data_IF_635866572530
#
_entry.id   IF_635866572530
#
_cell.length_a   1.000
_cell.length_b   1.000
_cell.length_c   1.000
_cell.angle_alpha   90.00
_cell.angle_beta   90.00
_cell.angle_gamma   90.00
#
_symmetry.space_group_name_H-M   'P 1'
#
loop_
_entity.id
_entity.type
_entity.pdbx_description
1 polymer ?
#
# COMPACT_ATOMS: atom_id res chain seq x y z
N UNK A 1 -1.78 4.89 -21.54
CA UNK A 1 -2.12 4.88 -20.15
C UNK A 1 -2.24 3.09 -20.61
N UNK A 2 -2.66 2.27 -21.27
CA UNK A 2 -2.75 0.69 -21.02
C UNK A 2 -1.62 0.39 -20.59
N UNK A 3 -0.59 0.39 -21.31
CA UNK A 3 0.53 -0.11 -20.51
C UNK A 3 0.91 0.17 -19.18
N UNK A 4 0.76 1.97 -18.52
CA UNK A 4 0.64 2.28 -16.89
C UNK A 4 -0.07 0.97 -16.10
N UNK A 5 -1.34 1.11 -16.33
CA UNK A 5 -2.27 -0.05 -15.49
C UNK A 5 -1.96 -1.07 -16.09
N UNK A 6 -1.45 -1.73 -17.11
CA UNK A 6 -1.07 -3.42 -16.92
C UNK A 6 -0.02 -3.56 -15.71
N UNK A 7 1.24 -2.46 -16.05
CA UNK A 7 2.41 -2.39 -14.83
C UNK A 7 1.51 -2.14 -14.18
N UNK A 8 0.87 -1.18 -13.51
CA UNK A 8 0.39 -1.15 -12.00
C UNK A 8 -0.36 -2.14 -11.87
N UNK A 9 -1.34 -2.82 -12.32
CA UNK A 9 -1.59 -3.98 -11.74
C UNK A 9 -0.63 -5.33 -11.33
N UNK A 10 -0.02 -5.25 -12.79
CA UNK A 10 1.24 -6.61 -12.11
C UNK A 10 1.77 -5.97 -10.54
N UNK A 11 2.27 -4.83 -10.37
CA UNK A 11 2.29 -4.55 -9.53
C UNK A 11 1.72 -5.30 -8.19
N UNK A 12 0.54 -4.35 -8.37
CA UNK A 12 -0.37 -3.97 -6.87
C UNK A 12 -0.45 -5.64 -7.11
N UNK A 13 -0.54 -6.70 -7.65
CA UNK A 13 -1.06 -8.38 -7.63
C UNK A 13 0.52 -9.08 -7.33
N UNK A 14 1.83 -8.45 -7.38
CA UNK A 14 3.04 -8.83 -6.95
C UNK A 14 3.56 -8.38 -5.34
N UNK A 15 3.03 -7.15 -5.00
CA UNK A 15 3.58 -6.24 -3.91
C UNK A 15 2.33 -6.26 -2.46
N UNK A 16 3.07 -7.02 -2.07
CA UNK A 16 2.15 -7.44 0.07
C UNK A 16 2.56 -6.47 0.49
N UNK A 17 4.02 -6.06 0.40
CA UNK A 17 5.07 -5.84 1.77
C UNK A 17 5.51 -4.70 0.70
N UNK A 18 6.42 -3.80 2.25
CA UNK A 18 6.98 -2.50 1.92
C UNK A 18 8.87 -3.35 1.54
N UNK A 19 9.46 -2.75 0.82
CA UNK A 19 10.66 -3.00 0.40
C UNK A 19 11.58 -2.60 1.50
N UNK A 20 12.73 -2.70 2.34
CA UNK A 20 14.07 -2.21 2.86
C UNK A 20 14.88 -2.68 1.76
N UNK A 21 15.66 -1.81 1.15
CA UNK A 21 17.18 -1.70 1.08
C UNK A 21 18.27 -2.43 1.48
N UNK A 22 19.12 -3.73 1.46
CA UNK A 22 20.50 -3.52 1.60
C UNK A 22 21.31 -3.47 1.36
N UNK A 23 22.47 -2.26 1.54
CA UNK A 23 23.29 -2.21 1.14
C UNK A 23 24.32 -2.79 1.75
N UNK A 24 25.25 -3.79 1.35
CA UNK A 24 25.81 -4.15 1.99
C UNK A 24 27.22 -4.43 1.38
N UNK A 25 28.18 -3.25 1.87
CA UNK A 25 29.51 -2.22 1.76
C UNK A 25 30.94 -3.69 1.84
N UNK A 26 30.09 -4.77 2.77
CA UNK A 26 31.70 -5.64 3.27
C UNK A 26 30.95 -6.99 3.28
N UNK A 27 30.36 -7.34 2.50
CA UNK A 27 29.68 -8.63 2.07
C UNK A 27 29.40 -9.18 3.65
N UNK A 28 28.40 -8.55 4.46
CA UNK A 28 27.98 -8.93 5.89
C UNK A 28 26.53 -9.39 5.36
N UNK A 29 25.62 -9.26 4.59
CA UNK A 29 24.37 -9.65 4.29
C UNK A 29 24.28 -11.45 4.84
N UNK A 30 24.90 -12.20 3.86
CA UNK A 30 24.78 -13.75 4.32
C UNK A 30 25.13 -14.17 5.73
N UNK A 31 26.10 -13.59 6.48
CA UNK A 31 26.28 -13.93 8.36
C UNK A 31 24.81 -13.22 9.16
N UNK A 32 24.72 -11.82 8.55
CA UNK A 32 23.40 -11.59 9.40
C UNK A 32 22.13 -11.51 8.83
N UNK A 33 21.37 -12.03 7.94
CA UNK A 33 20.34 -12.07 6.91
C UNK A 33 19.21 -12.96 8.05
N UNK A 34 19.64 -13.97 8.63
CA UNK A 34 18.64 -14.57 9.30
C UNK A 34 17.96 -14.19 10.46
N UNK A 35 19.45 -13.56 11.44
CA UNK A 35 18.88 -12.21 12.51
C UNK A 35 17.81 -10.81 11.94
N UNK A 36 18.05 -10.72 10.93
CA UNK A 36 17.23 -9.43 10.74
C UNK A 36 16.25 -9.83 10.22
N UNK A 37 16.06 -11.11 9.44
CA UNK A 37 14.80 -11.43 8.53
C UNK A 37 13.72 -11.73 9.56
N UNK A 38 14.08 -12.41 10.80
CA UNK A 38 13.57 -12.80 12.59
C UNK A 38 12.34 -11.50 13.05
N UNK A 39 12.86 -10.30 12.60
CA UNK A 39 12.52 -8.69 12.93
C UNK A 39 11.42 -8.72 12.14
N UNK A 40 10.81 -9.74 11.02
CA UNK A 40 9.69 -9.24 9.90
C UNK A 40 8.64 -10.21 10.78
N UNK A 41 7.46 -9.84 10.12
CA UNK A 41 7.09 -8.20 10.10
C UNK A 41 7.45 -7.19 11.05
N UNK A 42 7.37 -6.07 10.77
CA UNK A 42 7.79 -5.19 11.59
C UNK A 42 7.05 -4.81 12.39
N UNK A 43 6.89 -5.19 14.12
CA UNK A 43 5.91 -4.94 15.05
C UNK A 43 6.05 -3.47 15.62
N UNK A 44 4.95 -2.90 15.55
CA UNK A 44 4.74 -1.44 16.27
C UNK A 44 5.23 -0.74 15.93
N UNK A 45 4.96 -0.61 14.48
CA UNK A 45 5.24 0.58 14.12
C UNK A 45 4.89 2.17 14.15
N UNK A 46 4.93 3.06 14.70
CA UNK A 46 4.42 4.13 14.53
C UNK A 46 4.41 4.61 13.33
N UNK A 47 3.79 5.01 12.53
CA UNK A 47 3.86 5.66 11.36
C UNK A 47 2.52 7.13 11.46
N UNK A 48 2.52 7.73 10.79
CA UNK A 48 2.13 9.10 10.78
C UNK A 48 0.91 8.97 9.13
N UNK A 49 -0.49 9.12 9.59
CA UNK A 49 -1.56 8.93 8.85
C UNK A 49 -1.61 9.77 7.79
N UNK A 50 -2.51 10.75 6.79
CA UNK A 50 -2.35 10.70 5.95
C UNK A 50 -2.71 12.82 6.31
N UNK A 51 -3.52 12.94 7.61
CA UNK A 51 -3.68 13.98 8.54
C UNK A 51 -2.21 14.48 9.60
N UNK A 52 -0.88 13.42 9.54
CA UNK A 52 0.17 13.67 10.22
C UNK A 52 -0.17 13.42 11.76
N UNK A 53 -1.12 13.30 12.18
CA UNK A 53 -1.44 11.86 13.21
C UNK A 53 -0.31 10.41 13.02
N UNK A 54 -0.23 10.27 14.56
CA UNK A 54 0.61 9.08 14.39
C UNK A 54 -0.22 7.80 14.75
N UNK A 55 0.05 6.78 14.28
CA UNK A 55 -1.03 5.58 14.22
C UNK A 55 0.22 4.55 14.42
N UNK A 56 -0.25 3.77 15.07
CA UNK A 56 0.27 2.48 15.76
C UNK A 56 -0.19 1.90 14.80
N UNK A 57 1.22 0.45 13.95
CA UNK A 57 0.95 -0.57 13.14
C UNK A 57 1.37 -1.40 13.82
N UNK A 58 0.66 -2.87 14.31
CA UNK A 58 0.97 -3.99 14.94
C UNK A 58 1.56 -4.72 14.38
N UNK A 59 1.82 -5.33 13.15
CA UNK A 59 2.12 -6.18 12.10
C UNK A 59 2.42 -5.42 10.71
N UNK A 60 4.19 -4.46 10.69
CA UNK A 60 3.87 -3.84 9.00
C UNK A 60 4.97 -5.11 8.31
N UNK A 61 3.92 -5.59 7.52
CA UNK A 61 4.75 -6.50 6.19
C UNK A 61 5.41 -5.50 5.60
N UNK A 62 7.05 -6.58 5.68
CA UNK A 62 8.22 -6.12 5.07
C UNK A 62 9.12 -7.18 4.21
N UNK A 63 10.10 -6.84 3.59
CA UNK A 63 11.17 -7.48 2.76
C UNK A 63 12.49 -6.90 3.00
N UNK A 64 13.07 -7.66 3.11
CA UNK A 64 14.95 -6.91 3.03
C UNK A 64 15.38 -7.55 1.67
N UNK A 65 16.07 -6.41 0.32
CA UNK A 65 16.42 -6.38 -0.85
C UNK A 65 17.56 -6.38 -0.86
N UNK A 66 18.51 -6.56 -1.14
CA UNK A 66 19.64 -6.10 -1.42
C UNK A 66 19.96 -5.22 -2.56
N UNK A 67 20.37 -4.02 -2.68
CA UNK A 67 20.49 -3.00 -3.54
C UNK A 67 21.05 -3.98 -4.96
N UNK A 68 21.56 -5.09 -5.20
CA UNK A 68 22.23 -5.24 -6.09
C UNK A 68 21.32 -6.18 -7.36
N UNK A 69 19.27 -6.36 -5.98
CA UNK A 69 18.76 -7.04 -6.52
C UNK A 69 18.41 -6.43 -7.69
N UNK A 70 17.74 -7.54 -8.60
CA UNK A 70 17.44 -7.17 -10.31
C UNK A 70 15.81 -6.19 -10.02
N UNK A 71 15.17 -6.43 -9.05
CA UNK A 71 13.79 -5.67 -8.83
C UNK A 71 13.68 -4.28 -8.14
N UNK A 72 15.11 -3.74 -8.00
CA UNK A 72 15.76 -2.58 -7.83
C UNK A 72 16.64 -1.49 -8.31
N UNK A 73 17.00 -2.73 -9.78
CA UNK A 73 17.73 -1.59 -10.75
C UNK A 73 16.76 -0.99 -11.47
N UNK A 74 17.29 0.36 -12.23
CA UNK A 74 16.62 1.08 -12.69
C UNK A 74 15.54 1.48 -13.44
N UNK A 75 14.73 2.26 -12.96
CA UNK A 75 13.10 1.90 -13.35
C UNK A 75 13.64 4.08 -13.92
N UNK A 76 12.70 4.31 -14.65
CA UNK A 76 12.80 5.15 -15.93
C UNK A 76 12.44 6.31 -15.28
N UNK A 77 12.63 7.60 -15.03
CA UNK A 77 12.59 8.59 -14.06
C UNK A 77 10.90 8.88 -14.20
N UNK A 78 10.60 8.96 -15.53
CA UNK A 78 8.88 9.29 -15.24
C UNK A 78 7.65 8.74 -14.81
N UNK A 79 8.66 6.90 -14.51
CA UNK A 79 7.79 6.05 -13.97
C UNK A 79 7.96 5.73 -12.48
N UNK A 80 8.88 6.81 -12.33
CA UNK A 80 9.27 6.87 -10.64
C UNK A 80 8.05 7.56 -9.82
N UNK A 81 7.18 8.41 -10.96
CA UNK A 81 6.40 9.54 -10.21
C UNK A 81 5.13 8.84 -9.70
N UNK A 82 4.94 7.84 -11.07
CA UNK A 82 3.86 7.19 -10.69
C UNK A 82 3.43 5.94 -9.24
N UNK A 83 5.20 5.37 -9.93
CA UNK A 83 4.89 3.88 -9.18
C UNK A 83 5.78 4.23 -7.75
N UNK A 84 5.46 5.71 -7.28
CA UNK A 84 6.85 5.94 -6.07
C UNK A 84 6.97 4.55 -4.68
N UNK A 85 5.41 3.80 -4.37
CA UNK A 85 5.31 2.90 -3.63
C UNK A 85 6.33 1.90 -3.54
N UNK A 86 6.72 1.80 -4.83
CA UNK A 86 7.60 0.40 -5.24
C UNK A 86 8.78 0.55 -4.55
N UNK A 87 9.17 1.78 -4.60
CA UNK A 87 11.33 2.51 -4.31
C UNK A 87 11.54 1.82 -2.41
N UNK A 88 12.53 1.45 -2.04
CA UNK A 88 12.51 1.20 -1.10
C UNK A 88 12.02 2.25 -0.17
N UNK A 89 11.76 1.88 1.04
CA UNK A 89 11.19 2.42 2.45
C UNK A 89 12.33 2.89 3.31
N UNK A 90 13.40 2.75 3.48
CA UNK A 90 14.28 2.55 4.46
C UNK A 90 15.78 1.66 3.42
N UNK A 91 16.84 1.77 3.68
CA UNK A 91 18.32 1.29 3.44
C UNK A 91 18.99 1.44 4.40
N UNK A 92 19.43 0.11 4.73
CA UNK A 92 20.11 -0.56 5.80
C UNK A 92 21.51 -0.48 4.83
N UNK A 93 22.44 0.06 5.60
CA UNK A 93 23.75 0.59 5.04
C UNK A 93 24.97 -0.77 6.19
N UNK A 94 24.95 -1.70 5.70
CA UNK A 94 26.08 -2.81 6.63
C UNK A 94 27.57 -2.58 6.20
N UNK A 95 28.48 -2.21 7.04
CA UNK A 95 29.83 -1.82 7.28
C UNK A 95 30.52 -2.54 8.51
N UNK A 96 31.15 -2.87 7.81
CA UNK A 96 32.65 -3.93 9.09
C UNK A 96 33.88 -2.57 8.65
N UNK A 97 34.52 -2.47 10.05
CA UNK A 97 35.90 -1.51 9.65
C UNK A 97 36.78 -1.87 10.98
N UNK A 98 37.92 -2.78 10.68
CA UNK A 98 38.94 -3.01 12.41
C UNK A 98 39.84 -2.06 12.52
N UNK A 99 40.34 -1.24 11.45
CA UNK A 99 41.04 0.15 11.57
C UNK A 99 40.83 1.44 11.47
N UNK A 100 41.23 2.39 12.11
CA UNK A 100 41.24 3.69 12.20
C UNK A 100 41.60 4.37 10.51
N UNK A 101 42.67 4.21 10.40
CA UNK A 101 42.99 4.52 8.92
C UNK A 101 42.33 3.68 8.00
N UNK A 102 41.88 2.61 7.58
CA UNK A 102 40.86 2.46 6.72
C UNK A 102 39.82 3.03 6.96
N UNK A 103 38.88 3.20 8.17
CA UNK A 103 38.01 4.12 7.62
C UNK A 103 37.79 5.60 7.39
N UNK A 104 38.87 6.10 7.40
CA UNK A 104 39.23 7.52 6.86
C UNK A 104 39.26 7.40 5.70
N UNK A 105 40.85 6.53 5.27
CA UNK A 105 41.00 6.06 3.54
C UNK A 105 39.51 5.37 2.50
N UNK A 106 39.13 4.94 3.42
CA UNK A 106 38.32 3.70 1.77
C UNK A 106 36.69 3.86 2.27
N UNK A 107 36.53 3.70 3.75
CA UNK A 107 35.12 3.68 4.31
C UNK A 107 34.56 4.60 4.60
N UNK A 108 34.71 5.56 5.06
CA UNK A 108 34.44 6.92 4.87
C UNK A 108 34.03 7.59 3.72
N UNK A 109 34.55 7.77 2.66
CA UNK A 109 34.59 8.51 1.23
C UNK A 109 33.38 7.36 0.70
N UNK A 110 33.68 6.22 0.90
CA UNK A 110 32.42 4.97 -0.14
C UNK A 110 30.93 5.98 0.61
N UNK A 111 31.22 5.48 2.04
CA UNK A 111 30.15 6.17 2.74
C UNK A 111 28.96 7.11 2.72
N UNK A 112 30.33 8.24 2.29
CA UNK A 112 29.15 9.41 1.80
C UNK A 112 28.85 9.31 0.37
N UNK A 113 29.46 8.84 -0.63
CA UNK A 113 28.94 8.76 -2.22
C UNK A 113 27.57 7.74 -1.84
N UNK A 114 27.83 7.12 -1.36
CA UNK A 114 26.22 5.84 -0.93
C UNK A 114 24.91 7.21 -0.51
N UNK A 115 25.27 8.07 1.11
CA UNK A 115 24.66 8.69 1.83
C UNK A 115 24.27 10.10 1.05
N UNK A 116 25.03 10.34 -0.49
CA UNK A 116 24.85 11.41 -1.03
C UNK A 116 23.15 11.61 -1.42
N UNK A 117 22.76 10.62 -1.83
CA UNK A 117 21.04 10.53 -2.42
C UNK A 117 19.85 11.09 -1.02
N UNK A 118 20.22 12.70 -1.28
CA UNK A 118 19.07 13.27 -0.27
C UNK A 118 17.93 12.28 -0.30
N UNK A 119 17.34 11.84 -1.49
CA UNK A 119 15.91 11.27 -2.08
C UNK A 119 15.71 9.79 -1.19
N UNK A 120 16.43 9.08 -0.73
CA UNK A 120 16.73 8.17 0.08
C UNK A 120 16.84 8.69 1.55
N UNK A 121 15.93 7.26 2.17
CA UNK A 121 16.56 7.47 3.65
C UNK A 121 17.08 5.96 4.15
N UNK A 122 18.20 6.22 5.27
CA UNK A 122 19.19 5.48 5.42
C UNK A 122 19.53 5.55 6.89
N UNK A 123 19.75 4.91 7.03
CA UNK A 123 20.51 4.48 8.60
C UNK A 123 21.89 3.15 8.35
N UNK A 124 23.17 3.48 8.94
CA UNK A 124 24.24 2.85 9.06
C UNK A 124 24.04 1.51 10.08
N UNK A 125 24.31 0.48 9.86
CA UNK A 125 24.33 -0.78 11.13
C UNK A 125 25.87 -0.99 10.57
N UNK A 126 26.96 -0.82 11.78
CA UNK A 126 28.43 -1.17 12.33
C UNK A 126 28.25 -2.54 12.56
N UNK A 127 28.98 -3.88 11.69
CA UNK A 127 29.24 -5.12 12.40
C UNK A 127 30.32 -4.83 13.07
N UNK A 128 30.58 -5.57 13.90
CA UNK A 128 31.43 -5.51 15.13
C UNK A 128 31.86 -6.85 14.58
N UNK A 129 33.23 -7.26 14.39
CA UNK A 129 33.37 -9.06 14.21
C UNK A 129 34.54 -9.21 15.68
N UNK A 130 34.67 -8.72 16.27
CA UNK A 130 36.12 -8.16 17.42
C UNK A 130 35.29 -9.34 18.21
N UNK A 131 35.49 -10.39 18.52
CA UNK A 131 35.37 -11.44 20.04
C UNK A 131 35.37 -10.85 20.97
N UNK A 132 34.97 -11.32 21.52
CA UNK A 132 34.87 -10.23 23.24
C UNK A 132 35.87 -10.94 24.17
N UNK A 133 36.14 -11.98 23.82
CA UNK A 133 37.72 -12.21 24.61
C UNK A 133 39.11 -11.13 23.98
N UNK A 134 38.62 -10.69 23.10
CA UNK A 134 39.99 -9.55 22.56
C UNK A 134 39.29 -8.58 22.77
N UNK A 135 40.29 -7.51 24.03
CA UNK A 135 40.25 -6.64 24.50
C UNK A 135 40.54 -5.26 23.10
N UNK A 136 41.87 -5.84 22.82
CA UNK A 136 42.63 -4.41 21.58
C UNK A 136 40.98 -4.23 20.54
N UNK A 137 41.12 -5.27 19.60
CA UNK A 137 39.69 -5.41 18.82
C UNK A 137 38.24 -5.03 19.72
N UNK A 138 38.30 -4.95 20.22
CA UNK A 138 36.98 -4.44 20.96
C UNK A 138 37.18 -2.75 21.45
N UNK A 139 38.35 -2.65 21.97
CA UNK A 139 38.73 -1.18 22.09
C UNK A 139 38.64 -0.22 20.38
N UNK A 140 39.23 -0.77 19.48
CA UNK A 140 39.56 -0.29 18.23
C UNK A 140 37.71 -0.54 17.29
N UNK A 141 37.07 -1.27 17.76
CA UNK A 141 35.78 -1.04 17.15
C UNK A 141 34.88 -0.08 17.36
N UNK A 142 34.89 -0.02 18.86
CA UNK A 142 34.35 1.34 19.76
C UNK A 142 34.66 2.58 19.56
N UNK A 143 36.73 2.46 18.97
CA UNK A 143 37.00 3.65 18.69
C UNK A 143 36.24 4.12 17.11
N UNK A 144 36.56 3.30 16.32
CA UNK A 144 35.91 3.72 15.05
C UNK A 144 34.50 3.83 14.57
N UNK A 145 33.59 2.94 15.11
CA UNK A 145 31.70 3.57 15.58
C UNK A 145 31.53 4.81 16.24
N UNK A 146 32.44 4.81 17.39
CA UNK A 146 32.12 6.23 17.90
C UNK A 146 32.68 7.81 17.07
N UNK A 147 33.77 7.22 16.02
CA UNK A 147 33.99 8.12 14.89
C UNK A 147 32.66 8.15 13.31
N UNK A 148 32.65 7.05 13.30
CA UNK A 148 30.86 7.10 12.58
C UNK A 148 29.83 7.34 12.93
N UNK A 149 29.56 7.53 13.94
CA UNK A 149 28.68 8.43 14.90
C UNK A 149 28.72 9.48 14.44
N UNK A 150 30.04 10.26 14.96
CA UNK A 150 30.37 11.53 15.11
C UNK A 150 30.53 12.16 13.49
N UNK A 151 30.52 11.60 12.28
CA UNK A 151 30.41 11.37 10.75
C UNK A 151 29.08 12.17 10.54
N UNK A 152 28.32 10.68 11.06
CA UNK A 152 26.84 10.50 9.89
C UNK A 152 25.99 10.66 10.83
N UNK A 153 26.09 11.08 12.38
CA UNK A 153 24.63 11.17 13.27
C UNK A 153 24.61 12.76 12.71
N UNK A 154 23.89 13.44 12.98
CA UNK A 154 23.37 14.88 13.27
C UNK A 154 22.50 14.85 14.32
N UNK A 155 22.23 16.52 15.26
CA UNK A 155 21.43 16.56 16.10
C UNK A 155 20.36 16.62 16.06
N UNK A 156 19.58 16.27 14.78
CA UNK A 156 18.20 16.11 15.09
C UNK A 156 18.19 14.69 14.71
N UNK A 157 19.01 13.73 13.73
CA UNK A 157 18.99 12.37 13.39
C UNK A 157 19.73 11.23 13.71
N UNK A 158 19.97 10.28 14.88
CA UNK A 158 20.84 9.26 15.10
C UNK A 158 20.43 8.36 13.69
N UNK A 159 21.87 7.99 12.86
CA UNK A 159 21.43 7.08 11.81
C UNK A 159 22.58 5.54 11.95
N UNK A 160 22.92 5.66 13.38
CA UNK A 160 23.75 4.78 13.62
C UNK A 160 23.67 4.00 14.82
N UNK A 161 23.43 2.57 14.27
CA UNK A 161 23.80 1.67 15.47
C UNK A 161 25.09 0.84 14.93
N UNK A 162 25.42 -0.33 16.15
CA UNK A 162 26.46 -1.70 16.65
C UNK A 162 25.88 -2.84 16.42
N UNK A 163 26.18 -3.83 15.63
CA UNK A 163 25.97 -4.91 15.75
C UNK A 163 26.76 -5.52 16.41
N UNK A 164 27.37 -6.32 17.07
CA UNK A 164 27.90 -7.31 17.50
C UNK A 164 28.09 -8.65 17.55
N UNK A 165 28.60 -9.70 16.48
CA UNK A 165 28.53 -10.71 15.77
C UNK A 165 28.83 -11.63 16.91
N UNK A 166 29.44 -11.88 17.90
CA UNK A 166 29.47 -12.63 19.24
C UNK A 166 29.15 -12.54 20.60
N UNK A 167 28.16 -11.37 20.63
CA UNK A 167 27.86 -10.95 21.93
C UNK A 167 26.53 -10.11 22.16
N UNK A 168 25.45 -10.41 23.03
CA UNK A 168 24.38 -10.36 23.22
C UNK A 168 23.91 -8.86 23.30
N UNK A 169 22.52 -9.11 22.20
CA UNK A 169 22.29 -7.58 21.60
C UNK A 169 20.68 -7.25 21.40
N UNK A 170 20.21 -7.40 22.61
CA UNK A 170 18.80 -6.87 22.62
C UNK A 170 18.50 -5.60 22.45
N UNK A 171 19.17 -4.71 22.87
CA UNK A 171 19.81 -3.31 23.02
C UNK A 171 19.73 -3.01 21.51
N UNK A 172 20.86 -3.44 21.17
CA UNK A 172 20.69 -3.13 19.07
C UNK A 172 19.17 -3.55 18.72
N UNK A 173 18.73 -4.45 18.93
CA UNK A 173 17.21 -4.76 18.24
C UNK A 173 16.56 -3.54 18.28
N UNK A 174 15.98 -2.43 19.63
CA UNK A 174 15.38 -1.72 19.74
C UNK A 174 15.92 -0.67 19.29
N UNK A 175 17.21 -0.18 19.02
CA UNK A 175 17.68 0.82 18.39
C UNK A 175 17.47 0.54 16.68
N UNK A 176 17.96 -0.60 16.46
CA UNK A 176 17.43 -0.51 15.07
C UNK A 176 16.20 -0.69 14.46
N UNK A 177 15.44 -1.14 15.48
CA UNK A 177 14.00 -1.44 14.76
C UNK A 177 13.62 0.22 14.75
N UNK A 178 13.82 1.09 16.22
CA UNK A 178 13.56 2.39 16.03
C UNK A 178 13.96 3.22 14.93
N UNK A 179 15.47 3.13 14.87
CA UNK A 179 16.34 3.51 13.19
C UNK A 179 15.35 3.35 11.97
N UNK A 180 15.08 1.80 11.96
CA UNK A 180 14.35 1.17 10.66
C UNK A 180 12.71 1.86 10.20
N UNK A 181 11.77 1.82 11.67
CA UNK A 181 10.72 2.89 11.61
C UNK A 181 10.95 3.98 11.01
N UNK A 182 11.56 4.74 11.86
CA UNK A 182 12.02 6.32 11.57
C UNK A 182 12.21 6.24 9.86
N UNK A 183 12.79 5.99 9.54
CA UNK A 183 12.96 5.65 8.31
C UNK A 183 12.03 5.61 7.16
N UNK A 184 10.97 4.45 7.46
CA UNK A 184 10.31 3.98 6.75
C UNK A 184 9.01 5.33 6.75
N UNK A 185 8.81 5.80 8.23
CA UNK A 185 7.77 7.11 8.29
C UNK A 185 8.10 8.12 7.27
N UNK A 186 9.95 8.50 7.80
CA UNK A 186 10.08 9.97 6.76
C UNK A 186 9.86 9.50 5.02
N UNK A 187 10.28 8.59 5.18
CA UNK A 187 9.49 7.84 3.63
C UNK A 187 8.68 8.59 3.22
N UNK A 188 7.55 7.45 4.03
CA UNK A 188 5.96 7.35 3.66
C UNK A 188 5.49 9.08 3.84
N UNK A 189 5.80 10.10 4.61
CA UNK A 189 5.35 10.87 4.97
C UNK A 189 5.65 12.06 3.95
N UNK A 190 7.07 11.85 3.12
CA UNK A 190 7.33 12.45 1.64
C UNK A 190 6.71 12.12 0.60
N UNK A 191 6.47 10.65 0.54
CA UNK A 191 5.79 10.43 -0.82
C UNK A 191 4.04 10.48 -0.82
N UNK A 192 3.36 10.47 0.46
CA UNK A 192 2.39 10.88 0.68
C UNK A 192 1.93 12.51 0.88
N UNK A 193 3.24 13.45 0.82
CA UNK A 193 3.13 14.82 0.48
C UNK A 193 2.65 14.78 -1.13
N UNK A 194 3.61 14.01 -1.57
CA UNK A 194 4.18 13.93 -3.46
C UNK A 194 2.78 13.69 -3.98
N UNK A 195 2.23 12.86 -3.47
CA UNK A 195 0.76 12.11 -4.43
C UNK A 195 -0.34 13.20 -3.85
N UNK A 196 -0.32 13.92 -2.45
CA UNK A 196 -1.60 14.94 -2.30
C UNK A 196 -1.01 16.13 -3.53
N UNK A 197 0.26 16.67 -3.71
CA UNK A 197 -0.07 17.87 -4.26
C UNK A 197 0.15 17.48 -5.97
N UNK A 198 0.21 16.46 -6.17
CA UNK A 198 -0.18 15.62 -7.77
C UNK A 198 -1.25 15.76 -7.72
N UNK A 199 -2.23 14.95 -6.44
CA UNK A 199 -3.81 15.24 -6.85
C UNK A 199 -4.46 16.85 -6.84
N UNK A 200 -3.91 16.99 -6.25
CA UNK A 200 -4.37 18.78 -6.21
C UNK A 200 -4.57 19.06 -7.42
N UNK A 201 -3.20 19.20 -7.96
CA UNK A 201 -2.73 19.76 -9.74
C UNK A 201 -3.60 18.68 -10.45
N UNK A 202 -3.95 17.73 -10.37
CA UNK A 202 -4.62 17.00 -11.51
C UNK A 202 -6.22 17.21 -11.41
N UNK A 203 -6.81 17.69 -9.68
CA UNK A 203 -7.78 18.33 -9.48
C UNK A 203 -8.44 19.51 -10.17
N UNK A 204 -7.42 20.85 -9.83
CA UNK A 204 -7.48 22.11 -10.05
C UNK A 204 -7.42 21.88 -11.88
N UNK A 205 -6.77 21.05 -12.48
CA UNK A 205 -7.36 21.15 -14.06
C UNK A 205 -8.06 19.95 -14.20
N UNK A 206 -8.78 19.56 -13.33
CA UNK A 206 -10.30 19.02 -14.04
C UNK A 206 -11.39 19.44 -14.80
N UNK A 207 -11.82 20.82 -15.11
CA UNK A 207 -12.27 21.82 -16.55
C UNK A 207 -11.56 21.84 -17.17
N UNK A 208 -9.90 21.49 -17.34
CA UNK A 208 -9.68 21.90 -18.97
C UNK A 208 -9.85 20.62 -19.70
N UNK A 209 -9.49 21.05 -20.93
CA UNK A 209 -9.32 19.65 -21.90
C UNK A 209 -8.41 18.88 -21.83
N UNK A 210 -7.60 19.14 -21.46
CA UNK A 210 -6.37 18.25 -21.32
C UNK A 210 -6.19 17.27 -19.74
N UNK A 211 -7.60 17.62 -19.15
CA UNK A 211 -7.71 16.87 -18.28
C UNK A 211 -7.96 15.24 -18.70
N UNK A 212 -7.66 14.11 -18.12
CA UNK A 212 -7.37 12.54 -18.08
C UNK A 212 -7.78 11.98 -16.74
N UNK A 213 -8.80 11.54 -16.72
CA UNK A 213 -9.61 11.10 -15.56
C UNK A 213 -8.42 9.60 -15.10
N UNK A 214 -8.29 8.76 -16.29
CA UNK A 214 -7.50 8.10 -15.77
C UNK A 214 -5.68 7.59 -15.36
N UNK A 215 -5.38 9.03 -15.21
CA UNK A 215 -4.32 9.65 -15.17
C UNK A 215 -4.35 10.07 -13.14
N UNK A 216 -5.60 10.56 -13.29
CA UNK A 216 -6.37 10.97 -11.47
C UNK A 216 -6.41 9.93 -10.96
N UNK A 217 -7.13 8.54 -11.41
CA UNK A 217 -7.31 7.42 -11.06
C UNK A 217 -6.24 6.76 -10.66
N UNK A 218 -4.88 6.58 -11.56
CA UNK A 218 -3.94 6.21 -11.20
C UNK A 218 -3.06 6.40 -9.73
N UNK A 219 -2.97 7.51 -9.98
CA UNK A 219 -2.59 8.36 -8.86
C UNK A 219 -2.68 8.27 -7.74
N UNK A 220 -4.17 8.18 -7.38
CA UNK A 220 -4.95 8.17 -6.68
C UNK A 220 -5.45 6.23 -5.93
N UNK A 221 -5.32 5.65 -6.56
CA UNK A 221 -4.97 3.80 -6.60
C UNK A 221 -3.72 3.68 -6.36
N UNK A 222 -2.12 4.44 -6.84
CA UNK A 222 -1.02 4.19 -6.11
C UNK A 222 -1.40 4.77 -4.55
N UNK A 223 -1.72 6.06 -4.38
CA UNK A 223 -1.40 6.39 -3.01
C UNK A 223 -2.37 5.56 -2.20
N UNK A 224 -3.79 5.04 -2.27
CA UNK A 224 -4.77 4.33 -1.84
C UNK A 224 -3.74 2.95 -1.41
N UNK A 225 -3.32 2.30 -2.56
CA UNK A 225 -2.56 1.47 -1.98
C UNK A 225 -1.07 1.08 -1.35
N UNK A 226 -0.64 2.47 -1.32
CA UNK A 226 0.31 2.87 -0.54
C UNK A 226 -0.03 2.72 1.01
N UNK A 227 -0.84 3.39 1.33
CA UNK A 227 -1.23 3.20 2.37
C UNK A 227 -2.19 1.86 2.75
N UNK A 228 -2.54 0.30 2.11
CA UNK A 228 -2.57 -0.17 2.04
C UNK A 228 -1.84 -1.47 2.37
N UNK A 229 -0.63 -0.81 1.36
CA UNK A 229 0.90 -2.06 2.15
C UNK A 229 1.37 -1.33 3.13
N UNK A 230 1.27 -0.26 3.80
CA UNK A 230 1.69 0.24 5.08
C UNK A 230 0.47 -0.19 6.38
N UNK A 231 -0.18 -0.70 6.01
CA UNK A 231 -1.50 -1.31 7.05
C UNK A 231 -1.98 0.00 7.33
N UNK A 232 -2.18 0.96 6.96
CA UNK A 232 -2.69 2.32 7.31
C UNK A 232 -4.48 2.20 6.52
N UNK A 233 -5.17 1.06 6.52
CA UNK A 233 -6.19 0.82 6.15
C UNK A 233 -7.31 1.87 6.01
N UNK A 234 -7.36 2.67 6.86
CA UNK A 234 -8.45 4.05 7.52
C UNK A 234 -8.19 4.84 6.28
N UNK A 235 -6.82 5.57 5.93
CA UNK A 235 -6.56 6.45 4.70
C UNK A 235 -6.64 6.03 3.58
N UNK A 236 -6.18 4.67 3.33
CA UNK A 236 -6.33 3.64 1.85
C UNK A 236 -8.25 3.76 1.61
N UNK A 237 -8.81 3.62 2.62
CA UNK A 237 -10.03 3.56 2.31
C UNK A 237 -11.10 5.32 1.85
N UNK A 238 -10.95 5.63 3.29
CA UNK A 238 -11.03 7.89 2.39
C UNK A 238 -10.46 7.77 0.92
N UNK A 239 -9.27 7.07 0.39
CA UNK A 239 -8.71 7.81 -0.80
C UNK A 239 -9.57 6.90 -2.08
N UNK A 240 -10.05 5.39 -1.63
CA UNK A 240 -11.47 5.36 -2.76
C UNK A 240 -12.25 5.47 -2.50
N UNK A 241 -13.50 5.93 -1.13
CA UNK A 241 -14.47 6.93 -0.75
C UNK A 241 -14.24 7.96 -2.06
N UNK A 242 -13.10 9.31 -1.18
CA UNK A 242 -12.88 10.23 -2.43
C UNK A 242 -12.72 9.60 -3.75
N UNK A 243 -12.27 8.59 -4.30
CA UNK A 243 -12.56 8.92 -5.72
C UNK A 243 -13.55 7.86 -6.29
N UNK A 244 -14.69 7.55 -5.88
CA UNK A 244 -15.87 7.02 -6.10
C UNK A 244 -17.18 8.83 -5.86
N UNK A 245 -16.22 9.70 -5.52
CA UNK A 245 -17.26 10.77 -5.55
C UNK A 245 -17.05 11.49 -6.50
N UNK A 246 -15.20 11.46 -7.06
CA UNK A 246 -14.80 12.16 -7.84
C UNK A 246 -15.39 11.64 -9.52
N UNK A 247 -15.32 10.33 -9.51
CA UNK A 247 -15.60 9.19 -10.85
C UNK A 247 -17.11 10.04 -11.02
N UNK A 248 -17.84 9.69 -9.74
CA UNK A 248 -19.78 10.30 -10.08
C UNK A 248 -19.71 11.73 -10.47
N UNK A 249 -19.07 12.79 -10.14
CA UNK A 249 -19.00 13.64 -10.44
C UNK A 249 -18.53 13.84 -11.93
N UNK A 250 -17.65 13.14 -12.17
CA UNK A 250 -16.71 13.24 -13.77
C UNK A 250 -17.31 12.52 -15.00
N UNK A 251 -18.73 11.79 -14.21
CA UNK A 251 -19.53 10.67 -15.13
C UNK A 251 -20.72 11.77 -15.45
N UNK A 252 -20.99 12.93 -14.52
CA UNK A 252 -22.10 13.74 -14.78
C UNK A 252 -21.73 15.01 -15.84
N UNK A 253 -20.43 15.23 -16.36
CA UNK A 253 -20.16 16.18 -17.60
C UNK A 253 -20.60 15.44 -19.26
N UNK A 254 -20.96 16.52 -19.36
CA UNK A 254 -21.31 16.10 -20.73
C UNK A 254 -20.06 15.78 -21.21
N UNK A 255 -19.62 14.33 -21.91
CA UNK A 255 -18.50 13.98 -22.60
C UNK A 255 -18.84 13.10 -24.06
N UNK A 256 -17.69 12.61 -24.20
CA UNK A 256 -18.11 11.94 -25.72
C UNK A 256 -19.18 9.91 -25.13
N UNK A 257 -20.19 9.00 -25.71
CA UNK A 257 -20.56 8.30 -25.25
C UNK A 257 -19.55 7.05 -24.69
N UNK A 258 -20.09 7.09 -23.68
CA UNK A 258 -19.25 6.38 -23.11
C UNK A 258 -19.92 4.65 -23.02
N UNK A 259 -19.38 3.62 -22.96
CA UNK A 259 -19.36 2.40 -23.17
C UNK A 259 -19.95 1.76 -21.78
N UNK A 260 -20.70 1.24 -21.14
CA UNK A 260 -21.63 0.79 -19.99
C UNK A 260 -20.81 -0.36 -19.76
N UNK A 261 -20.16 -1.02 -20.73
CA UNK A 261 -20.17 -2.12 -19.42
C UNK A 261 -20.70 -3.45 -19.90
N UNK A 262 -20.19 -4.74 -19.01
CA UNK A 262 -21.21 -6.07 -18.77
C UNK A 262 -21.78 -6.88 -19.63
N UNK A 263 -20.81 -6.86 -20.71
CA UNK A 263 -20.77 -7.69 -21.79
C UNK A 263 -20.17 -8.76 -22.17
N UNK A 264 -18.84 -9.23 -21.16
CA UNK A 264 -18.37 -9.76 -21.38
C UNK A 264 -18.72 -11.10 -20.62
N UNK A 265 -18.08 -12.47 -21.02
CA UNK A 265 -18.62 -13.62 -19.97
C UNK A 265 -18.26 -13.61 -19.02
N UNK A 266 -19.67 -13.87 -18.27
CA UNK A 266 -19.06 -14.07 -16.72
C UNK A 266 -19.76 -12.67 -15.80
N UNK A 267 -19.94 -11.15 -16.28
CA UNK A 267 -20.34 -10.11 -15.85
C UNK A 267 -21.89 -10.20 -15.19
N UNK A 268 -22.50 -11.05 -15.87
CA UNK A 268 -24.24 -11.26 -15.03
C UNK A 268 -23.73 -11.17 -13.57
N UNK A 269 -22.28 -12.33 -13.20
CA UNK A 269 -21.78 -12.41 -11.73
C UNK A 269 -21.36 -11.63 -11.34
N UNK A 270 -21.92 -11.02 -9.94
CA UNK A 270 -21.80 -9.39 -9.52
C UNK A 270 -20.08 -9.66 -8.74
N UNK A 271 -19.57 -8.86 -8.81
CA UNK A 271 -17.78 -8.64 -8.78
C UNK A 271 -17.41 -7.95 -7.68
N UNK A 272 -18.38 -7.75 -6.32
CA UNK A 272 -18.74 -6.62 -5.03
C UNK A 272 -17.34 -6.91 -4.31
N UNK A 273 -17.05 -8.20 -4.34
CA UNK A 273 -15.88 -8.56 -3.07
C UNK A 273 -14.43 -9.01 -3.95
N UNK A 274 -14.40 -9.29 -4.98
CA UNK A 274 -13.24 -9.42 -5.75
C UNK A 274 -12.54 -8.40 -6.93
N UNK A 275 -11.57 -7.33 -6.12
CA UNK A 275 -10.72 -6.26 -6.89
C UNK A 275 -10.38 -6.92 -7.94
N UNK A 276 -9.73 -8.00 -8.09
CA UNK A 276 -8.73 -8.71 -9.23
C UNK A 276 -10.24 -9.89 -9.83
N UNK A 277 -11.27 -9.47 -9.94
CA UNK A 277 -12.14 -10.16 -10.82
C UNK A 277 -11.81 -9.85 -12.59
N UNK A 278 -11.62 -8.08 -12.89
CA UNK A 278 -11.18 -8.30 -14.44
C UNK A 278 -9.51 -7.53 -13.77
N UNK A 279 -8.83 -7.28 -15.09
CA UNK A 279 -7.80 -6.74 -15.29
C UNK A 279 -8.19 -5.07 -15.48
N UNK A 280 -7.18 -4.23 -14.67
CA UNK A 280 -7.50 -2.73 -15.08
C UNK A 280 -7.37 -2.33 -16.65
N UNK A 281 -6.67 -2.73 -17.31
CA UNK A 281 -6.77 -2.75 -18.55
C UNK A 281 -7.96 -3.17 -19.48
N UNK A 282 -8.92 -3.90 -19.06
CA UNK A 282 -10.00 -4.34 -19.56
C UNK A 282 -11.16 -3.32 -18.75
N UNK A 283 -10.94 -2.62 -17.83
CA UNK A 283 -12.05 -2.14 -16.95
C UNK A 283 -11.67 -0.57 -18.15
N UNK A 284 -10.52 0.11 -18.43
CA UNK A 284 -10.07 1.48 -19.13
C UNK A 284 -10.44 0.94 -20.72
N UNK A 285 -11.08 0.89 -21.46
CA UNK A 285 -11.37 1.43 -23.47
C UNK A 285 -10.57 2.64 -23.56
N UNK A 286 -9.79 2.96 -24.56
CA UNK A 286 -9.52 4.39 -25.11
C UNK A 286 -9.34 5.28 -24.16
N UNK A 287 -8.90 5.45 -22.78
CA UNK A 287 -8.66 6.18 -22.16
C UNK A 287 -10.30 6.37 -21.21
N UNK A 288 -10.71 5.45 -21.35
CA UNK A 288 -12.50 5.36 -20.64
C UNK A 288 -12.34 4.56 -19.72
N UNK A 289 -13.02 4.36 -18.81
CA UNK A 289 -13.76 3.92 -17.47
C UNK A 289 -15.10 3.21 -18.19
N UNK A 290 -15.06 2.04 -18.42
CA UNK A 290 -16.74 1.61 -18.48
C UNK A 290 -17.13 1.67 -17.11
N UNK A 291 -18.36 1.67 -16.85
CA UNK A 291 -18.74 2.54 -15.45
C UNK A 291 -19.39 1.27 -14.75
N UNK A 292 -19.82 -0.18 -15.80
CA UNK A 292 -20.11 -1.38 -14.79
C UNK A 292 -19.27 -2.00 -13.81
N UNK A 293 -18.05 -2.20 -14.92
CA UNK A 293 -16.99 -2.41 -13.98
C UNK A 293 -15.81 -1.60 -12.99
N UNK A 294 -15.98 -0.56 -13.49
CA UNK A 294 -15.56 0.35 -12.37
C UNK A 294 -16.03 0.57 -11.50
N UNK A 295 -17.72 0.73 -11.45
CA UNK A 295 -18.01 1.06 -9.59
C UNK A 295 -18.19 -0.55 -9.07
N UNK A 296 -17.96 -1.07 -9.62
CA UNK A 296 -17.75 -2.96 -8.98
C UNK A 296 -16.45 -2.88 -8.42
N UNK A 297 -15.24 -2.75 -9.21
CA UNK A 297 -13.87 -2.61 -8.84
C UNK A 297 -13.77 -1.52 -7.27
N UNK A 298 -14.09 -0.76 -7.78
CA UNK A 298 -14.37 0.73 -6.82
C UNK A 298 -14.95 0.33 -5.45
N UNK A 299 -16.15 -0.21 -5.18
CA UNK A 299 -16.68 -1.15 -4.40
C UNK A 299 -16.00 -2.56 -3.88
N UNK A 300 -15.51 -3.03 -4.58
CA UNK A 300 -14.90 -4.18 -3.77
C UNK A 300 -13.24 -4.10 -3.30
N UNK A 301 -12.71 -2.81 -3.90
CA UNK A 301 -11.39 -2.66 -3.68
C UNK A 301 -11.85 -1.67 -1.28
N UNK A 302 -13.37 -0.82 -1.04
CA UNK A 302 -13.46 -0.81 0.06
C UNK A 302 -14.33 -1.70 0.89
N UNK A 303 -14.38 -2.68 0.30
CA UNK A 303 -14.98 -3.78 0.88
C UNK A 303 -14.03 -4.41 1.38
N UNK A 304 -12.76 -5.13 0.52
CA UNK A 304 -11.34 -5.54 0.95
C UNK A 304 -10.53 -5.22 2.29
N UNK A 305 -10.85 -3.65 2.03
CA UNK A 305 -10.40 -2.72 3.02
C UNK A 305 -11.10 -3.08 4.57
N UNK A 306 -12.43 -2.37 4.17
CA UNK A 306 -13.32 -3.11 5.17
C UNK A 306 -13.32 -3.97 6.14
N UNK A 307 -13.07 -5.41 5.79
CA UNK A 307 -12.84 -6.62 5.86
C UNK A 307 -11.82 -6.50 6.87
N UNK A 308 -10.42 -5.71 6.77
CA UNK A 308 -9.41 -5.83 7.18
C UNK A 308 -9.46 -4.80 8.51
N UNK A 309 -10.55 -4.00 8.22
CA UNK A 309 -10.66 -2.97 9.85
C UNK A 309 -11.88 -3.74 10.54
N UNK A 310 -11.95 -4.91 10.38
CA UNK A 310 -13.01 -6.05 10.92
C UNK A 310 -14.58 -5.53 11.27
N UNK A 311 -14.43 -4.62 9.81
CA UNK A 311 -16.21 -3.58 9.51
C UNK A 311 -16.77 -4.54 9.30
N UNK A 312 -17.58 -5.80 8.96
CA UNK A 312 -17.80 -6.75 8.06
C UNK A 312 -19.48 -5.76 7.93
N UNK A 313 -20.18 -5.52 8.93
CA UNK A 313 -21.87 -5.01 9.21
C UNK A 313 -21.41 -3.88 8.12
N UNK A 314 -19.85 -2.78 8.20
CA UNK A 314 -20.46 -1.67 7.63
C UNK A 314 -20.48 -2.24 6.32
N UNK A 315 -19.50 -3.26 5.58
CA UNK A 315 -19.53 -4.08 3.84
C UNK A 315 -21.01 -3.97 3.88
N UNK A 316 -21.65 -4.86 4.28
CA UNK A 316 -23.26 -5.16 4.49
C UNK A 316 -23.85 -4.25 3.87
N UNK A 317 -24.07 -2.65 4.97
CA UNK A 317 -24.86 -1.79 4.86
C UNK A 317 -24.27 -1.13 3.02
N UNK A 318 -23.02 -0.57 3.20
CA UNK A 318 -22.93 -0.14 2.15
C UNK A 318 -23.00 -0.95 1.18
N UNK A 319 -22.82 -1.95 0.46
CA UNK A 319 -22.70 -2.80 -0.26
C UNK A 319 -24.61 -3.83 -0.46
N UNK A 320 -25.48 -3.17 0.55
CA UNK A 320 -27.01 -3.28 0.58
C UNK A 320 -26.93 -2.15 -0.60
N UNK A 321 -26.28 -0.92 0.15
CA UNK A 321 -27.25 0.54 -0.45
C UNK A 321 -25.94 0.70 -2.20
N UNK A 322 -25.25 0.22 -2.55
CA UNK A 322 -24.74 -0.27 -3.63
C UNK A 322 -25.34 -1.12 -4.78
N UNK A 323 -25.96 -1.86 -4.42
CA UNK A 323 -26.62 -2.93 -5.02
C UNK A 323 -28.16 -2.21 -5.42
N UNK A 324 -28.76 -1.47 -4.44
CA UNK A 324 -30.28 -1.15 -4.55
C UNK A 324 -29.68 0.10 -5.78
N UNK A 325 -28.63 0.93 -5.42
CA UNK A 325 -28.61 2.14 -6.24
C UNK A 325 -28.07 1.52 -7.81
N UNK A 326 -27.19 0.35 -7.71
CA UNK A 326 -26.72 0.25 -8.81
C UNK A 326 -28.10 -0.59 -9.67
N UNK A 327 -28.36 -1.13 -9.47
CA UNK A 327 -29.63 -2.19 -9.72
C UNK A 327 -30.74 -0.86 -10.60
N UNK A 328 -30.86 0.12 -10.17
CA UNK A 328 -31.24 1.18 -10.87
C UNK A 328 -30.98 1.56 -11.98
N UNK A 329 -29.25 2.06 -12.06
CA UNK A 329 -28.49 1.94 -12.78
C UNK A 329 -28.57 0.78 -13.86
N UNK A 330 -28.58 -0.33 -13.59
CA UNK A 330 -28.94 -1.59 -14.78
C UNK A 330 -30.03 -1.70 -15.46
N UNK A 331 -31.33 -1.05 -14.97
CA UNK A 331 -32.44 -0.97 -15.75
C UNK A 331 -32.53 -0.02 -16.31
N UNK A 332 -31.61 0.80 -16.04
CA UNK A 332 -31.60 2.30 -17.51
C UNK A 332 -31.03 1.73 -18.68
N UNK A 333 -29.83 0.69 -18.42
CA UNK A 333 -29.04 0.01 -19.77
C UNK A 333 -29.85 -1.45 -20.09
N UNK A 334 -30.74 -1.80 -19.64
CA UNK A 334 -31.47 -3.29 -19.61
C UNK A 334 -31.58 -3.44 -21.09
N UNK A 335 -31.87 -2.55 -22.18
CA UNK A 335 -32.04 -2.96 -23.24
C UNK A 335 -30.47 -2.87 -23.99
N UNK A 336 -29.48 -2.88 -23.66
CA UNK A 336 -27.89 -3.07 -23.78
C UNK A 336 -27.27 -4.56 -23.23
N UNK A 337 -28.59 -5.05 -22.29
CA UNK A 337 -27.55 -6.04 -21.36
C UNK A 337 -28.49 -7.23 -22.02
N UNK A 338 -27.84 -8.73 -21.38
CA UNK A 338 -28.06 -10.12 -21.95
C UNK A 338 -29.67 -9.55 -21.10
N UNK A 339 -30.60 -11.08 -21.37
CA UNK A 339 -31.57 -11.33 -20.62
C UNK A 339 -31.38 -11.45 -19.23
N UNK A 340 -32.36 -11.10 -18.58
CA UNK A 340 -32.34 -11.43 -17.06
C UNK A 340 -30.69 -11.12 -16.42
N UNK A 341 -30.10 -9.81 -16.72
CA UNK A 341 -28.65 -9.80 -16.72
C UNK A 341 -29.26 -9.15 -15.35
N UNK A 342 -29.53 -8.15 -14.77
CA UNK A 342 -29.87 -7.49 -13.88
C UNK A 342 -30.37 -8.24 -12.45
N UNK A 343 -31.44 -9.47 -12.72
CA UNK A 343 -32.00 -10.58 -11.76
C UNK A 343 -30.71 -11.41 -10.98
N UNK A 344 -29.92 -11.62 -12.46
CA UNK A 344 -29.02 -12.69 -11.90
C UNK A 344 -27.87 -11.82 -11.37
N UNK A 345 -27.38 -10.67 -11.61
CA UNK A 345 -26.75 -9.49 -11.00
C UNK A 345 -27.25 -9.30 -9.49
N UNK A 346 -28.37 -8.84 -9.49
CA UNK A 346 -28.37 -8.63 -8.00
C UNK A 346 -28.73 -9.61 -6.71
N UNK A 347 -28.94 -10.98 -7.47
CA UNK A 347 -29.02 -12.05 -6.50
C UNK A 347 -28.02 -12.78 -6.17
N UNK A 348 -26.54 -12.74 -7.40
CA UNK A 348 -25.44 -12.60 -6.92
C UNK A 348 -24.63 -11.63 -5.71
N UNK A 349 -24.93 -10.57 -5.92
CA UNK A 349 -24.25 -9.67 -5.57
C UNK A 349 -24.90 -10.07 -3.91
N UNK A 350 -25.81 -10.15 -3.74
CA UNK A 350 -26.60 -10.68 -2.19
C UNK A 350 -26.06 -11.75 -1.70
N UNK A 351 -26.26 -12.62 -2.48
CA UNK A 351 -25.25 -14.14 -2.14
C UNK A 351 -23.75 -13.22 -1.59
N UNK A 352 -23.27 -13.01 -2.32
CA UNK A 352 -21.64 -12.76 -2.22
C UNK A 352 -21.61 -12.18 -0.93
N UNK A 353 -22.48 -10.88 -1.11
CA UNK A 353 -22.55 -10.03 0.34
C UNK A 353 -22.42 -10.50 1.89
N UNK A 354 -23.85 -11.41 1.71
CA UNK A 354 -24.52 -12.17 2.61
C UNK A 354 -23.32 -13.33 3.30
N UNK A 355 -22.61 -14.37 2.12
CA UNK A 355 -21.61 -15.02 2.52
C UNK A 355 -20.53 -14.54 3.24
N UNK A 356 -20.12 -13.17 2.58
CA UNK A 356 -18.65 -12.99 2.95
C UNK A 356 -19.02 -12.16 4.68
N UNK A 357 -19.79 -11.03 4.62
CA UNK A 357 -20.10 -10.84 5.92
C UNK A 357 -20.22 -11.85 6.97
N UNK A 358 -21.00 -12.72 6.64
CA UNK A 358 -21.37 -13.64 7.54
C UNK A 358 -20.30 -14.49 7.99
N UNK A 359 -19.43 -14.89 6.95
CA UNK A 359 -17.84 -15.56 7.52
C UNK A 359 -16.69 -15.04 8.15
N UNK A 360 -16.76 -13.33 8.19
CA UNK A 360 -15.52 -12.69 8.35
C UNK A 360 -16.46 -11.87 9.91
N UNK A 361 -17.44 -12.07 10.67
CA UNK A 361 -18.13 -11.32 11.27
C UNK A 361 -18.10 -12.50 12.50
N UNK A 362 -17.52 -11.96 13.45
CA UNK A 362 -17.03 -12.41 14.71
C UNK A 362 -17.94 -12.45 15.90
N UNK A 363 -18.68 -12.01 16.00
CA UNK A 363 -19.93 -11.76 16.84
C UNK A 363 -19.39 -10.46 18.14
N UNK A 364 -19.02 -9.27 17.69
CA UNK A 364 -18.74 -8.29 17.84
C UNK A 364 -19.80 -7.80 18.12
N UNK A 365 -20.32 -7.05 19.29
CA UNK A 365 -21.69 -5.96 20.21
C UNK A 365 -21.55 -5.09 18.60
N UNK A 366 -22.37 -4.79 17.63
CA UNK A 366 -22.22 -3.40 16.83
C UNK A 366 -23.80 -2.75 17.51
N UNK A 367 -22.72 -1.24 17.09
CA UNK A 367 -24.58 -0.38 17.81
C UNK A 367 -25.51 -0.51 16.47
N UNK A 368 -26.55 -0.99 17.90
CA UNK A 368 -28.23 -1.32 17.74
C UNK A 368 -28.67 -0.98 16.20
N UNK A 369 -28.20 -0.03 15.60
CA UNK A 369 -28.87 0.53 14.28
C UNK A 369 -27.61 -0.33 13.30
N UNK A 370 -27.06 -0.43 13.54
CA UNK A 370 -26.02 -1.44 12.28
C UNK A 370 -26.44 -2.51 12.48
N UNK A 371 -26.61 -3.25 13.49
CA UNK A 371 -27.54 -4.86 14.12
C UNK A 371 -28.97 -4.91 13.12
N UNK A 372 -29.48 -3.89 13.35
CA UNK A 372 -31.14 -4.00 12.82
C UNK A 372 -30.58 -4.04 11.03
N UNK A 373 -29.68 -3.35 10.72
CA UNK A 373 -29.20 -3.23 9.45
C UNK A 373 -28.40 -4.60 8.77
N UNK A 374 -27.91 -5.29 9.29
CA UNK A 374 -27.22 -6.65 9.08
C UNK A 374 -28.79 -7.74 9.33
N UNK A 375 -29.13 -7.73 10.20
CA UNK A 375 -30.56 -8.41 10.17
C UNK A 375 -31.66 -8.40 9.10
N UNK A 376 -31.88 -7.36 8.52
CA UNK A 376 -32.31 -6.81 7.44
C UNK A 376 -31.94 -7.10 6.16
N UNK A 377 -30.61 -7.79 6.16
CA UNK A 377 -29.88 -8.33 4.74
C UNK A 377 -30.23 -9.97 5.17
N UNK A 378 -30.27 -10.29 6.28
CA UNK A 378 -30.79 -11.67 6.37
C UNK A 378 -32.09 -11.73 6.17
N UNK A 379 -32.74 -11.07 6.65
CA UNK A 379 -34.12 -11.05 6.21
C UNK A 379 -34.68 -10.46 4.46
N UNK A 380 -33.71 -10.49 3.68
CA UNK A 380 -33.93 -10.22 2.53
C UNK A 380 -33.52 -11.88 1.54
N UNK A 381 -33.23 -12.50 2.02
CA UNK A 381 -33.53 -14.22 1.79
C UNK A 381 -34.76 -14.69 2.41
N UNK A 382 -35.79 -13.79 2.40
CA UNK A 382 -37.37 -14.14 2.48
C UNK A 382 -38.11 -12.57 1.85
N UNK A 383 -37.71 -11.40 1.46
CA UNK A 383 -38.11 -10.73 0.45
C UNK A 383 -37.63 -10.43 -0.85
N UNK A 384 -36.58 -11.42 -1.19
CA UNK A 384 -36.17 -11.78 -2.54
C UNK A 384 -37.15 -11.89 -3.32
N UNK A 385 -38.01 -12.24 -2.65
CA UNK A 385 -39.64 -12.83 -3.47
C UNK A 385 -40.61 -11.76 -3.78
N UNK A 386 -41.09 -10.40 -3.04
CA UNK A 386 -41.42 -9.92 -3.60
C UNK A 386 -40.59 -8.54 -3.86
N UNK A 387 -38.93 -8.66 -4.47
CA UNK A 387 -38.73 -7.45 -5.18
C UNK A 387 -38.64 -7.93 -6.20
N UNK A 388 -38.78 -9.17 -6.67
CA UNK A 388 -38.41 -10.02 -7.81
C UNK A 388 -39.46 -9.83 -9.09
N UNK A 389 -41.06 -10.09 -8.23
CA UNK A 389 -42.15 -10.06 -8.93
C UNK A 389 -43.17 -8.55 -8.68
N UNK A 390 -42.56 -7.64 -7.83
CA UNK A 390 -43.35 -6.21 -8.01
C UNK A 390 -43.63 -5.18 -9.18
#
# INVERSE_FOLDING_TARGET
>A
MANYLAQFQTIKSSSDRIVIAVEDVSDLWLNVKDSFEQRLPVKKACLNNKARNPVLVENLPAEFIQTTDSRLRSRFPQEQYLFWFREPYATVVLVTCEDLDEFKTILKPRLKLIVQNDEREWFIVFVSKAHPSNDQATKMAKKVYARLEADFNTKKRERCCKFDLHGPDDEFWDDFDSKMVDCIRNTLDRRVQFYEEENRRLSEQRFTPVWNFCNFFILKESLAFMFEVTNLHEDSLREYDELELCYSESVNLPAKPREFGGLDTGDDQAALLNPGFKALTQIVQDDVFREFEFRQYIFACQAKLLFKLSRPVEVAARGYAFVVSFSKTLAVHENALPFCFREVWVITACLGLIKSTSTQYDGGVVAIDSEKEFYRLQVYEACLFDWLWG
#
